data_IF_284757856652
#
_entry.id   IF_284757856652
#
_cell.length_a   1.000
_cell.length_b   1.000
_cell.length_c   1.000
_cell.angle_alpha   90.00
_cell.angle_beta   90.00
_cell.angle_gamma   90.00
#
_symmetry.space_group_name_H-M   'P 1'
#
loop_
_entity.id
_entity.type
_entity.pdbx_description
1 polymer ?
#
# COMPACT_ATOMS: atom_id res chain seq x y z
N UNK A 1 31.22 11.38 -2.76
CA UNK A 1 31.69 12.49 -2.62
C UNK A 1 30.66 13.91 -3.52
N UNK A 2 29.59 14.24 -3.21
CA UNK A 2 29.15 15.09 -3.91
C UNK A 2 29.82 16.17 -4.58
N UNK A 3 29.54 16.43 -5.81
CA UNK A 3 29.86 17.81 -6.23
C UNK A 3 29.17 19.58 -6.05
N UNK A 4 29.67 20.54 -5.81
CA UNK A 4 29.05 21.60 -5.88
C UNK A 4 27.85 22.06 -6.27
N UNK A 5 27.59 21.34 -7.21
CA UNK A 5 26.25 21.49 -8.29
C UNK A 5 25.00 20.68 -7.65
N UNK A 6 25.32 19.75 -6.62
CA UNK A 6 24.36 18.83 -6.25
C UNK A 6 23.76 19.80 -4.85
N UNK A 7 24.55 20.25 -4.24
CA UNK A 7 23.61 21.52 -3.67
C UNK A 7 22.62 22.71 -4.15
N UNK A 8 23.01 22.69 -5.08
CA UNK A 8 22.20 23.82 -6.00
C UNK A 8 20.89 23.21 -6.73
N UNK A 9 20.89 21.83 -7.38
CA UNK A 9 20.06 20.86 -7.97
C UNK A 9 18.49 20.81 -6.90
N UNK A 10 17.22 20.21 -7.43
CA UNK A 10 16.02 19.70 -6.94
C UNK A 10 16.50 18.51 -6.09
N UNK A 11 15.29 18.68 -5.30
CA UNK A 11 15.13 16.92 -4.40
C UNK A 11 15.02 15.66 -5.10
N UNK A 12 14.07 15.82 -6.50
CA UNK A 12 14.31 15.22 -7.27
C UNK A 12 14.97 15.01 -8.32
N UNK A 13 16.00 15.68 -8.94
CA UNK A 13 17.04 15.66 -9.55
C UNK A 13 18.48 14.93 -8.97
N UNK A 14 18.80 15.26 -7.20
CA UNK A 14 18.93 14.57 -6.20
C UNK A 14 18.76 12.99 -6.66
N UNK A 15 17.65 12.76 -6.13
CA UNK A 15 17.07 11.65 -5.91
C UNK A 15 17.30 10.55 -7.39
N UNK A 16 17.53 11.25 -8.69
CA UNK A 16 17.77 10.49 -9.27
C UNK A 16 19.23 10.33 -10.03
N UNK A 17 19.48 10.77 -9.74
CA UNK A 17 21.37 10.79 -9.77
C UNK A 17 21.81 9.83 -8.46
N UNK A 18 21.21 9.44 -7.48
CA UNK A 18 20.96 8.37 -6.57
C UNK A 18 20.71 7.32 -6.96
N UNK A 19 19.97 7.29 -7.86
CA UNK A 19 19.24 6.14 -8.28
C UNK A 19 19.87 5.81 -9.83
N UNK A 20 20.41 6.64 -10.42
CA UNK A 20 21.54 5.89 -11.86
C UNK A 20 22.64 5.80 -11.16
N UNK A 21 22.80 5.42 -9.73
CA UNK A 21 24.09 4.54 -9.21
C UNK A 21 24.37 3.88 -8.25
N UNK A 22 22.59 3.96 -7.89
CA UNK A 22 22.21 2.38 -6.82
C UNK A 22 20.99 1.96 -7.50
N UNK A 23 21.09 0.83 -8.38
CA UNK A 23 20.20 -0.03 -9.21
C UNK A 23 18.62 -0.44 -8.36
N UNK A 24 17.53 0.34 -8.97
CA UNK A 24 17.11 -1.23 -8.19
C UNK A 24 17.19 -2.29 -7.77
N UNK A 25 16.90 -3.12 -6.97
CA UNK A 25 17.29 -4.66 -6.69
C UNK A 25 15.60 -4.81 -7.09
N UNK A 26 15.69 -6.07 -7.31
CA UNK A 26 13.96 -6.95 -7.51
C UNK A 26 13.96 -7.81 -5.86
N UNK A 27 12.86 -7.39 -5.92
CA UNK A 27 11.91 -7.80 -4.65
C UNK A 27 11.87 -9.30 -4.76
N UNK A 28 11.72 -10.12 -3.72
CA UNK A 28 11.52 -11.50 -3.69
C UNK A 28 10.37 -12.07 -4.54
N UNK A 29 9.09 -11.24 -4.12
CA UNK A 29 7.63 -11.66 -4.63
C UNK A 29 7.74 -11.16 -6.53
N UNK A 30 8.74 -10.70 -7.13
CA UNK A 30 8.92 -10.04 -8.18
C UNK A 30 10.05 -11.24 -8.56
N UNK A 31 10.61 -11.29 -8.17
CA UNK A 31 11.86 -12.89 -8.81
C UNK A 31 10.89 -13.93 -8.97
N UNK A 32 9.93 -14.63 -7.89
CA UNK A 32 9.09 -15.57 -8.50
C UNK A 32 7.69 -15.46 -9.19
N UNK A 33 7.80 -13.88 -9.74
CA UNK A 33 6.94 -13.60 -10.70
C UNK A 33 7.74 -13.82 -12.03
N UNK A 34 8.87 -13.24 -11.62
CA UNK A 34 10.21 -13.64 -13.44
C UNK A 34 10.17 -15.29 -13.83
N UNK A 35 9.92 -15.96 -12.75
CA UNK A 35 10.11 -17.19 -13.29
C UNK A 35 8.87 -17.99 -13.57
N UNK A 36 7.37 -17.22 -13.52
CA UNK A 36 6.63 -18.57 -14.16
C UNK A 36 5.65 -17.66 -15.16
N UNK A 37 5.13 -18.68 -16.26
CA UNK A 37 4.52 -18.20 -17.60
C UNK A 37 3.32 -17.44 -16.84
N UNK A 38 2.81 -16.04 -17.02
CA UNK A 38 1.70 -15.55 -16.84
C UNK A 38 1.78 -14.19 -16.56
N UNK A 39 1.79 -13.11 -17.26
CA UNK A 39 1.77 -12.19 -17.33
C UNK A 39 0.93 -10.66 -16.82
N UNK A 40 -0.40 -11.03 -16.39
CA UNK A 40 -1.52 -10.26 -15.75
C UNK A 40 -2.01 -10.14 -14.62
N UNK A 41 -2.78 -11.70 -14.12
CA UNK A 41 -3.18 -11.68 -12.82
C UNK A 41 -1.67 -11.17 -11.42
N UNK A 42 -0.61 -11.88 -11.93
CA UNK A 42 0.91 -11.45 -11.05
C UNK A 42 1.00 -9.87 -10.88
N UNK A 43 1.03 -9.09 -11.74
CA UNK A 43 1.61 -7.62 -11.62
C UNK A 43 0.37 -6.84 -10.68
N UNK A 44 -0.83 -6.95 -10.49
CA UNK A 44 -1.63 -6.59 -9.81
C UNK A 44 -1.42 -7.30 -8.66
N UNK A 45 -1.36 -8.35 -7.94
CA UNK A 45 -0.87 -9.16 -6.72
C UNK A 45 0.48 -8.53 -6.46
N UNK A 46 1.29 -8.48 -7.19
CA UNK A 46 2.71 -8.15 -6.47
C UNK A 46 2.30 -6.77 -6.04
N UNK A 47 1.63 -5.69 -7.33
CA UNK A 47 1.78 -4.52 -6.57
C UNK A 47 0.42 -4.06 -5.41
N UNK A 48 -0.17 -4.86 -5.39
CA UNK A 48 -1.27 -5.01 -4.27
C UNK A 48 -0.47 -5.08 -3.12
N UNK A 49 0.68 -6.51 -2.92
CA UNK A 49 1.28 -6.63 -1.69
C UNK A 49 2.40 -5.76 -1.51
N UNK A 50 2.90 -5.04 -2.38
CA UNK A 50 3.65 -3.69 -2.18
C UNK A 50 3.66 -2.64 -1.37
N UNK A 51 2.19 -2.35 -2.31
CA UNK A 51 1.40 -1.18 -1.44
C UNK A 51 0.56 -1.23 -0.19
N UNK A 52 0.47 -2.50 0.08
CA UNK A 52 -0.34 -2.78 1.18
C UNK A 52 0.56 -2.65 2.07
N UNK A 53 1.88 -3.53 1.97
CA UNK A 53 3.25 -3.42 3.08
C UNK A 53 3.42 -2.29 3.52
N UNK A 54 3.72 -1.34 2.17
CA UNK A 54 4.21 0.09 2.40
C UNK A 54 3.23 0.96 2.87
N UNK A 55 1.67 0.68 2.97
CA UNK A 55 0.85 2.05 3.59
C UNK A 55 0.06 2.83 2.30
N UNK A 56 0.67 2.87 1.35
CA UNK A 56 0.19 3.32 -0.01
C UNK A 56 -1.33 2.86 0.38
N UNK A 57 -1.53 2.07 0.18
CA UNK A 57 -2.98 1.38 -0.28
C UNK A 57 -4.24 2.10 1.01
N UNK A 58 -3.27 2.42 2.12
CA UNK A 58 -4.22 2.74 3.23
C UNK A 58 -4.14 4.23 3.45
N UNK A 59 -3.41 5.43 2.55
CA UNK A 59 -3.02 6.64 2.69
C UNK A 59 -2.07 6.29 3.98
N UNK A 60 -1.75 6.05 4.69
CA UNK A 60 -1.04 6.33 6.11
C UNK A 60 0.57 5.51 5.38
N UNK A 61 1.30 6.10 4.70
CA UNK A 61 2.84 5.69 4.44
C UNK A 61 3.87 4.81 5.41
N UNK A 62 4.04 3.66 5.25
CA UNK A 62 5.52 3.33 6.18
C UNK A 62 6.92 3.56 5.98
N UNK A 63 7.40 4.63 6.56
CA UNK A 63 8.01 5.33 6.28
C UNK A 63 9.01 4.54 7.65
N UNK A 64 10.17 4.11 6.36
CA UNK A 64 11.28 2.76 7.47
C UNK A 64 12.23 4.10 7.82
N UNK A 65 13.22 3.90 9.03
CA UNK A 65 14.43 4.49 9.64
C UNK A 65 15.12 4.89 7.69
N UNK A 66 15.76 3.78 7.40
CA UNK A 66 16.41 3.93 6.16
C UNK A 66 16.17 5.01 4.94
N UNK A 67 14.68 4.97 4.73
CA UNK A 67 14.03 6.00 3.97
C UNK A 67 14.10 7.40 4.42
N UNK A 68 13.69 7.21 5.63
CA UNK A 68 13.68 8.42 6.74
C UNK A 68 15.00 9.42 6.89
N UNK A 69 16.50 8.52 6.87
CA UNK A 69 17.25 8.94 6.40
C UNK A 69 17.54 9.35 5.02
N UNK A 70 17.51 8.88 4.05
CA UNK A 70 17.83 8.68 2.96
C UNK A 70 17.04 10.09 1.91
N UNK A 71 16.12 10.22 2.82
CA UNK A 71 15.30 11.57 2.42
C UNK A 71 15.51 12.79 2.82
N UNK A 72 16.24 12.39 3.92
CA UNK A 72 17.14 13.98 4.60
C UNK A 72 18.60 14.48 4.38
N UNK A 73 19.04 13.03 3.74
CA UNK A 73 20.12 13.18 2.66
C UNK A 73 20.41 13.73 1.41
N UNK A 74 19.07 13.36 0.78
CA UNK A 74 18.52 13.94 -0.06
C UNK A 74 17.84 15.38 -0.55
N UNK A 75 17.85 15.55 0.92
CA UNK A 75 17.39 17.07 0.84
C UNK A 75 15.96 17.14 0.74
N UNK A 76 15.00 16.01 0.79
CA UNK A 76 13.57 15.86 0.40
C UNK A 76 12.87 16.79 1.63
N UNK A 77 11.52 17.40 1.19
CA UNK A 77 10.87 18.40 2.14
C UNK A 77 10.60 17.93 3.46
N UNK A 78 10.40 18.21 4.57
CA UNK A 78 11.02 18.12 5.95
C UNK A 78 9.65 17.48 6.76
N UNK A 79 8.78 17.79 6.00
CA UNK A 79 6.97 17.22 6.60
C UNK A 79 6.34 16.06 5.74
N UNK A 80 6.53 16.45 4.06
CA UNK A 80 6.64 15.15 3.28
C UNK A 80 7.29 14.42 2.36
N UNK A 81 8.66 14.86 2.71
CA UNK A 81 9.58 13.90 2.01
C UNK A 81 9.55 12.20 1.94
N UNK A 82 9.08 11.99 3.06
CA UNK A 82 9.12 10.24 3.66
C UNK A 82 8.20 9.86 2.77
N UNK A 83 6.53 10.46 2.94
CA UNK A 83 5.73 9.94 1.69
C UNK A 83 6.21 10.23 0.37
N UNK A 84 7.23 11.30 -0.20
CA UNK A 84 7.24 11.69 -1.28
C UNK A 84 8.01 10.48 -2.01
N UNK A 85 9.49 10.29 -1.18
CA UNK A 85 10.39 9.24 -1.32
C UNK A 85 9.51 7.76 -1.57
N UNK A 86 8.94 7.10 -0.26
CA UNK A 86 8.29 5.89 -0.25
C UNK A 86 7.69 6.10 -1.66
N UNK A 87 6.63 6.69 -2.51
CA UNK A 87 5.82 6.71 -3.66
C UNK A 87 6.94 6.41 -4.70
N UNK A 88 7.84 7.52 -4.89
CA UNK A 88 8.90 7.59 -5.95
C UNK A 88 9.44 6.01 -5.72
N UNK A 89 9.74 5.11 -4.67
CA UNK A 89 10.85 4.28 -4.42
C UNK A 89 9.98 3.21 -5.45
N UNK A 90 8.57 2.93 -4.91
CA UNK A 90 7.46 2.33 -4.69
C UNK A 90 6.65 2.22 -6.95
N UNK A 91 7.31 3.43 -7.20
CA UNK A 91 6.82 4.15 -8.28
C UNK A 91 7.85 3.73 -9.65
N UNK A 92 9.22 3.86 -9.58
CA UNK A 92 10.36 3.24 -9.71
C UNK A 92 10.64 2.35 -9.77
N UNK A 93 10.67 1.51 -8.77
CA UNK A 93 10.81 0.03 -8.85
C UNK A 93 9.78 -0.72 -9.34
N UNK A 94 8.48 -0.62 -9.19
CA UNK A 94 7.84 -1.11 -10.08
C UNK A 94 7.98 -1.19 -10.95
N UNK A 95 7.63 0.08 -12.12
CA UNK A 95 8.04 0.49 -13.38
C UNK A 95 9.43 -0.17 -14.06
N UNK A 96 10.23 -0.44 -13.16
CA UNK A 96 11.83 -0.91 -13.73
C UNK A 96 11.35 -1.80 -14.20
N UNK A 97 11.24 -3.08 -12.81
CA UNK A 97 10.93 -4.35 -12.97
C UNK A 97 9.87 -4.95 -14.22
N UNK A 98 8.95 -4.74 -14.42
CA UNK A 98 8.30 -4.67 -15.03
C UNK A 98 8.44 -4.29 -16.75
N UNK A 99 9.16 -3.09 -16.98
CA UNK A 99 9.83 -2.80 -17.74
C UNK A 99 10.74 -4.00 -18.69
N UNK A 100 12.00 -4.28 -17.30
CA UNK A 100 12.83 -5.35 -17.36
C UNK A 100 12.17 -6.37 -17.92
N UNK A 101 11.37 -7.16 -17.01
CA UNK A 101 10.82 -8.66 -17.03
C UNK A 101 9.86 -8.35 -18.56
N UNK A 102 9.30 -7.60 -19.35
CA UNK A 102 8.53 -7.31 -20.79
C UNK A 102 10.08 -7.52 -21.69
N UNK A 103 11.56 -6.68 -21.48
CA UNK A 103 11.90 -6.75 -22.31
C UNK A 103 13.02 -7.66 -22.47
N UNK A 104 13.31 -8.33 -21.26
CA UNK A 104 14.09 -9.57 -21.13
C UNK A 104 14.64 -10.91 -21.81
N UNK A 105 13.58 -11.20 -22.64
CA UNK A 105 14.05 -11.72 -23.84
C UNK A 105 14.95 -12.20 -24.99
N UNK A 106 15.83 -11.30 -24.43
CA UNK A 106 17.46 -11.12 -25.45
C UNK A 106 18.30 -11.04 -24.59
N UNK A 107 19.22 -12.03 -24.34
CA UNK A 107 20.24 -12.44 -23.37
C UNK A 107 21.33 -11.57 -22.84
N UNK A 108 22.02 -11.95 -21.94
CA UNK A 108 23.62 -11.84 -21.31
C UNK A 108 23.83 -10.48 -21.58
N UNK A 109 23.80 -9.27 -20.79
CA UNK A 109 25.34 -8.59 -20.02
C UNK A 109 24.10 -7.09 -19.17
N UNK A 110 24.94 -7.68 -18.16
CA UNK A 110 24.53 -6.01 -17.50
C UNK A 110 25.40 -4.77 -17.29
N UNK A 111 24.93 -4.47 -18.58
CA UNK A 111 26.16 -3.13 -18.83
C UNK A 111 24.65 -2.27 -18.17
N UNK A 112 25.79 -1.15 -17.14
CA UNK A 112 25.35 -0.13 -16.80
C UNK A 112 24.83 1.05 -17.56
N UNK A 113 25.03 1.41 -18.92
CA UNK A 113 24.64 2.14 -19.98
C UNK A 113 22.90 1.46 -20.57
N UNK A 114 22.74 0.26 -20.48
CA UNK A 114 21.54 0.01 -20.61
C UNK A 114 20.54 0.33 -18.90
N UNK A 115 20.60 -0.70 -17.93
CA UNK A 115 20.11 0.25 -16.79
C UNK A 115 19.82 2.18 -16.57
N UNK A 116 20.47 2.83 -17.36
CA UNK A 116 20.55 4.40 -16.83
C UNK A 116 19.72 4.81 -18.17
N UNK A 117 19.84 3.66 -19.34
CA UNK A 117 18.76 4.19 -20.51
C UNK A 117 17.66 3.64 -19.92
N UNK A 118 17.48 2.45 -19.69
CA UNK A 118 16.00 2.03 -18.84
C UNK A 118 15.11 3.32 -18.05
N UNK A 119 16.10 3.66 -16.92
CA UNK A 119 15.86 4.87 -16.33
C UNK A 119 15.47 5.68 -16.98
N UNK A 120 16.20 6.48 -17.29
CA UNK A 120 15.73 7.69 -18.30
C UNK A 120 14.71 7.18 -19.34
N UNK A 121 14.09 5.96 -19.77
CA UNK A 121 12.83 5.66 -20.53
C UNK A 121 11.92 5.93 -19.59
N UNK A 122 11.79 5.25 -18.48
CA UNK A 122 10.75 5.53 -17.32
C UNK A 122 10.38 7.24 -16.49
N UNK A 123 11.65 8.02 -16.52
CA UNK A 123 11.67 9.24 -16.49
C UNK A 123 10.55 9.72 -17.17
N UNK A 124 11.05 9.99 -18.38
CA UNK A 124 10.37 10.45 -19.81
C UNK A 124 8.81 9.91 -19.20
N UNK A 125 8.33 9.00 -19.38
CA UNK A 125 6.99 7.96 -19.57
C UNK A 125 6.41 9.19 -17.84
N UNK A 126 7.27 9.18 -16.99
CA UNK A 126 6.90 9.71 -15.54
C UNK A 126 6.42 11.04 -16.22
N UNK A 127 7.45 11.79 -16.43
CA UNK A 127 7.14 13.34 -16.85
C UNK A 127 5.69 13.67 -18.10
N UNK A 128 5.67 12.82 -18.63
CA UNK A 128 4.83 12.76 -19.72
C UNK A 128 3.01 12.38 -18.90
N UNK A 129 2.97 11.19 -17.95
CA UNK A 129 2.17 11.61 -17.44
C UNK A 129 1.80 12.19 -16.55
N UNK A 130 2.64 13.03 -15.91
CA UNK A 130 2.24 13.89 -14.44
C UNK A 130 2.29 15.52 -15.25
N UNK A 131 2.64 15.97 -16.52
CA UNK A 131 2.49 16.67 -17.23
C UNK A 131 2.31 17.15 -18.34
N UNK A 132 1.22 16.51 -19.11
CA UNK A 132 0.64 15.71 -20.09
C UNK A 132 0.79 17.04 -20.88
N UNK A 133 0.38 17.86 -20.77
CA UNK A 133 -0.03 19.37 -21.74
C UNK A 133 1.66 19.95 -21.64
N UNK A 134 2.97 19.38 -21.46
CA UNK A 134 4.48 20.07 -21.45
C UNK A 134 5.17 18.73 -22.65
N UNK A 135 5.69 19.33 -23.60
CA UNK A 135 6.36 18.34 -24.38
C UNK A 135 7.82 19.05 -24.23
N UNK A 136 8.48 17.77 -23.99
CA UNK A 136 9.73 18.01 -23.34
C UNK A 136 10.58 17.47 -24.26
N UNK A 137 11.89 18.44 -25.44
CA UNK A 137 12.62 17.60 -26.24
C UNK A 137 14.04 17.54 -25.23
N UNK A 138 14.47 15.73 -24.60
CA UNK A 138 15.31 15.09 -24.08
C UNK A 138 16.21 13.84 -24.75
N UNK A 139 17.32 14.24 -24.91
CA UNK A 139 18.23 13.36 -25.35
C UNK A 139 17.95 12.30 -25.00
N UNK A 140 18.21 11.26 -25.70
CA UNK A 140 17.86 9.82 -24.59
C UNK A 140 19.24 8.86 -25.20
N UNK A 141 20.13 9.39 -26.18
CA UNK A 141 21.16 9.13 -26.50
C UNK A 141 22.64 9.63 -25.62
N UNK A 142 22.51 10.49 -24.46
CA UNK A 142 23.25 10.80 -23.76
C UNK A 142 22.75 10.29 -21.85
N UNK A 143 24.32 9.70 -21.17
CA UNK A 143 23.66 9.52 -20.03
C UNK A 143 23.33 10.12 -19.34
N UNK A 144 22.32 9.28 -18.54
CA UNK A 144 21.24 9.65 -17.59
C UNK A 144 22.08 11.12 -16.26
N UNK A 145 23.43 10.43 -15.82
CA UNK A 145 23.91 11.27 -15.08
C UNK A 145 24.50 12.74 -15.80
N UNK A 146 25.22 12.55 -17.04
CA UNK A 146 25.42 14.13 -17.59
C UNK A 146 24.17 14.60 -17.77
N UNK A 147 23.00 13.63 -18.26
CA UNK A 147 21.79 14.96 -18.50
C UNK A 147 21.14 16.09 -17.26
N UNK A 148 21.37 14.76 -16.00
CA UNK A 148 20.77 15.52 -14.98
C UNK A 148 21.78 16.49 -14.27
N UNK A 149 23.27 16.85 -14.91
CA UNK A 149 24.06 17.88 -14.49
C UNK A 149 23.68 19.01 -15.19
N UNK A 150 23.34 18.74 -16.86
CA UNK A 150 24.01 20.08 -17.45
C UNK A 150 22.39 20.03 -18.18
N UNK A 151 21.65 19.14 -18.59
CA UNK A 151 20.28 19.85 -19.57
C UNK A 151 19.42 20.16 -18.36
N UNK A 152 19.10 21.26 -18.77
CA UNK A 152 18.31 22.57 -18.58
C UNK A 152 16.87 22.25 -18.67
N UNK A 153 16.22 21.70 -19.34
CA UNK A 153 15.25 21.09 -19.76
C UNK A 153 14.34 19.83 -19.04
N UNK A 154 15.58 19.08 -18.99
CA UNK A 154 15.07 18.19 -17.87
C UNK A 154 15.18 18.44 -16.25
N UNK A 155 15.60 19.09 -16.14
CA UNK A 155 15.66 19.75 -14.74
C UNK A 155 14.37 21.12 -14.49
N UNK A 156 14.08 21.70 -15.01
CA UNK A 156 13.02 22.23 -15.43
C UNK A 156 11.96 21.81 -15.19
N UNK A 157 11.94 20.55 -16.33
CA UNK A 157 10.39 19.32 -16.28
C UNK A 157 10.71 18.60 -14.97
N UNK A 158 11.61 17.84 -14.15
CA UNK A 158 11.75 18.06 -12.82
C UNK A 158 11.22 18.44 -11.70
N UNK A 159 11.78 19.87 -11.69
CA UNK A 159 11.58 21.28 -10.86
C UNK A 159 9.75 21.63 -11.12
N UNK A 160 9.61 21.39 -12.04
CA UNK A 160 7.77 21.23 -12.29
C UNK A 160 6.94 20.23 -11.82
N UNK A 161 7.58 18.71 -12.10
CA UNK A 161 6.92 17.31 -11.54
C UNK A 161 7.41 17.51 -9.96
N UNK A 162 8.02 18.22 -9.01
CA UNK A 162 8.25 18.40 -7.80
C UNK A 162 7.28 18.90 -7.47
N UNK A 163 6.72 19.92 -7.72
CA UNK A 163 5.10 20.55 -7.80
C UNK A 163 4.22 19.58 -7.19
N UNK A 164 4.11 19.14 -8.89
CA UNK A 164 2.74 17.96 -9.02
C UNK A 164 2.62 17.32 -7.86
N UNK A 165 3.84 16.24 -8.21
CA UNK A 165 4.04 15.22 -6.85
C UNK A 165 3.75 16.01 -5.57
N UNK A 166 4.10 17.12 -4.84
CA UNK A 166 4.25 17.49 -3.26
C UNK A 166 2.64 17.56 -3.69
N UNK A 167 1.97 18.38 -4.31
CA UNK A 167 0.27 18.26 -4.50
C UNK A 167 -0.49 17.37 -4.28
N UNK A 168 -0.34 16.88 -5.38
CA UNK A 168 -1.19 15.39 -5.57
C UNK A 168 -0.95 13.89 -5.07
N UNK A 169 0.40 13.87 -4.52
CA UNK A 169 0.91 12.62 -3.10
C UNK A 169 0.56 13.00 -1.90
N UNK A 170 0.99 14.39 -1.37
CA UNK A 170 0.49 14.19 -0.02
C UNK A 170 -0.08 15.39 0.68
N UNK A 171 -0.46 15.24 1.85
CA UNK A 171 -1.63 16.31 2.31
C UNK A 171 -0.84 17.45 3.23
N UNK A 172 -0.98 18.65 2.89
CA UNK A 172 -0.35 19.54 3.87
C UNK A 172 -1.32 19.53 5.68
N UNK A 173 -0.60 19.92 6.56
CA UNK A 173 -1.04 20.03 7.65
C UNK A 173 -1.70 19.52 8.92
N UNK A 174 -1.69 17.83 8.54
CA UNK A 174 -2.00 16.83 9.88
C UNK A 174 -0.78 15.91 10.37
N UNK A 175 -0.62 16.41 11.44
CA UNK A 175 -0.10 15.39 12.34
C UNK A 175 1.58 15.84 12.60
N UNK A 176 1.70 15.71 14.03
CA UNK A 176 2.85 15.63 15.29
C UNK A 176 4.22 14.72 14.59
N UNK A 177 3.67 13.42 13.99
CA UNK A 177 4.54 12.80 13.91
C UNK A 177 4.65 12.13 12.35
N UNK A 178 4.05 12.76 11.22
CA UNK A 178 4.60 12.96 10.05
C UNK A 178 3.90 13.08 9.02
N UNK A 179 4.00 13.24 7.53
CA UNK A 179 3.93 13.12 6.50
C UNK A 179 2.28 11.74 6.10
N UNK A 180 1.12 12.59 5.81
CA UNK A 180 0.44 11.79 5.36
C UNK A 180 -0.05 11.69 3.95
N UNK A 181 -0.36 10.93 3.32
CA UNK A 181 -0.46 10.81 1.75
C UNK A 181 -1.82 11.34 1.27
N UNK A 182 -1.95 11.90 -0.01
CA UNK A 182 -3.42 11.94 -0.41
C UNK A 182 -4.04 10.39 -0.29
N UNK A 183 -5.03 10.25 -0.22
CA UNK A 183 -5.72 9.02 -0.04
C UNK A 183 -6.53 8.59 -1.79
N UNK A 184 -5.97 9.29 -2.77
CA UNK A 184 -6.20 8.64 -3.81
C UNK A 184 -4.71 8.93 -4.52
N UNK A 185 -3.54 9.02 -4.11
CA UNK A 185 -2.30 8.35 -4.47
C UNK A 185 -2.16 7.02 -5.60
N UNK A 186 -2.55 6.12 -4.28
CA UNK A 186 -2.61 5.10 -5.05
C UNK A 186 -3.59 4.66 -6.25
N UNK A 187 -4.46 5.31 -6.67
CA UNK A 187 -5.16 5.50 -8.16
C UNK A 187 -4.55 6.04 -9.24
N UNK A 188 -3.31 7.18 -8.76
CA UNK A 188 -3.00 7.75 -9.64
C UNK A 188 -1.57 6.78 -10.18
N UNK A 189 -0.75 6.34 -8.53
CA UNK A 189 0.15 5.32 -8.96
C UNK A 189 -0.43 3.74 -9.93
N UNK A 190 -1.81 3.50 -9.91
CA UNK A 190 -1.69 2.05 -10.35
C UNK A 190 -1.83 2.67 -11.80
N UNK A 191 -2.60 3.75 -12.40
CA UNK A 191 -3.44 3.99 -13.63
C UNK A 191 -1.66 4.46 -14.48
N UNK A 192 -1.02 5.11 -13.84
CA UNK A 192 0.40 5.49 -14.08
C UNK A 192 1.30 3.94 -14.66
N UNK A 193 1.03 3.11 -13.22
CA UNK A 193 1.95 1.82 -14.04
C UNK A 193 1.34 0.84 -14.88
N UNK A 194 0.28 0.96 -15.18
CA UNK A 194 -0.67 0.44 -16.44
C UNK A 194 0.17 1.05 -17.44
N UNK A 195 -0.24 1.78 -17.51
CA UNK A 195 0.39 2.90 -18.92
C UNK A 195 1.14 2.41 -19.10
N UNK A 196 2.95 2.81 -18.35
CA UNK A 196 3.91 2.42 -18.67
C UNK A 196 4.15 0.98 -19.26
N UNK A 197 3.44 0.12 -18.26
CA UNK A 197 3.50 -0.78 -18.15
C UNK A 197 2.83 -1.48 -20.24
N UNK A 198 2.09 -0.86 -20.68
CA UNK A 198 1.68 -0.63 -22.01
C UNK A 198 2.90 -0.52 -22.97
N UNK A 199 3.21 1.04 -23.02
CA UNK A 199 4.57 1.31 -23.30
C UNK A 199 5.80 0.17 -23.26
N UNK A 200 6.34 -0.35 -22.26
CA UNK A 200 7.04 -1.40 -22.16
C UNK A 200 7.15 -2.04 -23.45
N UNK A 201 5.70 -2.48 -24.15
CA UNK A 201 5.46 -3.52 -24.94
C UNK A 201 5.86 -3.64 -25.75
N UNK A 202 6.16 -1.71 -25.98
CA UNK A 202 6.54 -1.35 -27.83
C UNK A 202 5.79 -0.20 -28.34
N UNK A 203 4.33 -0.42 -27.95
CA UNK A 203 2.71 -0.12 -27.99
C UNK A 203 2.92 1.81 -27.31
N UNK A 204 3.83 2.50 -28.47
CA UNK A 204 3.97 4.19 -27.70
C UNK A 204 2.45 5.04 -27.98
N UNK A 205 1.84 4.79 -26.50
CA UNK A 205 0.42 5.34 -26.81
C UNK A 205 0.42 6.09 -25.12
N UNK A 206 -0.31 7.17 -25.84
CA UNK A 206 -0.25 8.91 -24.90
C UNK A 206 -1.37 8.24 -23.62
N UNK A 207 -1.04 9.34 -22.74
CA UNK A 207 -1.50 8.48 -21.54
C UNK A 207 -2.79 9.20 -21.05
N UNK A 208 -3.72 9.75 -22.00
CA UNK A 208 -4.80 10.60 -21.89
C UNK A 208 -6.05 9.64 -21.39
N UNK A 209 -5.63 8.59 -21.96
CA UNK A 209 -7.07 6.99 -20.84
C UNK A 209 -6.95 6.83 -20.14
N UNK A 210 -5.67 6.67 -19.84
CA UNK A 210 -4.92 5.83 -18.51
C UNK A 210 -5.64 7.81 -17.24
N UNK A 211 -5.28 8.64 -17.61
CA UNK A 211 -5.33 9.75 -16.93
C UNK A 211 -7.08 9.97 -16.66
N UNK A 212 -7.32 9.75 -17.63
CA UNK A 212 -9.50 9.60 -17.55
C UNK A 212 -9.68 8.29 -17.03
N UNK A 213 -9.19 7.62 -16.78
CA UNK A 213 -9.86 6.41 -16.05
C UNK A 213 -9.09 6.57 -14.09
N UNK A 214 -8.09 7.51 -13.76
CA UNK A 214 -7.96 7.93 -13.02
C UNK A 214 -8.52 9.16 -12.30
N UNK A 215 -9.20 9.65 -13.37
CA UNK A 215 -10.49 10.97 -13.14
C UNK A 215 -11.34 10.09 -12.54
N UNK A 216 -12.09 9.26 -13.48
CA UNK A 216 -13.44 8.89 -13.37
C UNK A 216 -13.32 7.91 -11.78
N UNK A 217 -12.20 7.18 -11.40
CA UNK A 217 -11.67 6.26 -10.91
C UNK A 217 -12.31 7.44 -9.27
N UNK A 218 -11.32 8.47 -8.96
CA UNK A 218 -11.51 9.37 -7.71
C UNK A 218 -13.08 10.08 -7.91
N UNK A 219 -13.74 10.08 -8.93
CA UNK A 219 -15.18 10.40 -9.08
C UNK A 219 -16.07 9.36 -8.28
N UNK A 220 -15.54 8.56 -9.00
CA UNK A 220 -16.78 7.23 -8.51
C UNK A 220 -16.34 7.20 -6.87
N UNK A 221 -15.37 7.22 -6.14
CA UNK A 221 -15.02 6.76 -4.56
C UNK A 221 -15.51 7.78 -4.24
N UNK A 222 -15.61 8.93 -4.65
CA UNK A 222 -16.27 10.26 -3.82
C UNK A 222 -18.13 9.84 -3.54
N UNK A 223 -18.98 8.91 -4.69
CA UNK A 223 -19.76 8.58 -4.39
C UNK A 223 -20.18 7.29 -3.80
N UNK A 224 -19.29 6.64 -3.32
CA UNK A 224 -18.90 5.45 -2.66
C UNK A 224 -19.25 5.76 -1.50
N UNK A 225 -18.29 6.29 -1.17
CA UNK A 225 -18.11 7.42 0.08
C UNK A 225 -19.04 7.97 0.86
N UNK A 226 -19.84 8.60 -0.11
CA UNK A 226 -20.91 9.57 0.07
C UNK A 226 -22.41 8.47 0.20
N UNK A 227 -22.26 6.95 0.08
CA UNK A 227 -23.13 6.35 0.37
C UNK A 227 -23.22 5.64 1.13
N UNK A 228 -21.70 5.71 2.15
CA UNK A 228 -21.68 4.58 2.96
C UNK A 228 -21.85 5.83 4.30
N UNK A 229 -21.26 7.15 3.92
CA UNK A 229 -21.85 8.49 4.85
C UNK A 229 -23.10 8.19 5.42
N UNK A 230 -24.10 8.12 4.02
CA UNK A 230 -24.97 8.32 4.32
C UNK A 230 -26.34 6.97 5.02
N UNK A 231 -24.93 5.67 5.74
CA UNK A 231 -25.90 4.69 5.27
C UNK A 231 -27.00 4.56 6.96
N UNK A 232 -26.97 5.62 7.72
CA UNK A 232 -27.71 5.64 8.75
C UNK A 232 -28.94 6.70 8.30
N UNK A 233 -28.96 6.97 7.35
CA UNK A 233 -29.97 8.12 6.77
C UNK A 233 -29.74 9.43 7.82
N UNK A 234 -28.27 9.87 8.69
CA UNK A 234 -27.88 10.82 9.22
C UNK A 234 -26.21 11.58 9.12
N UNK A 235 -26.00 12.30 8.14
CA UNK A 235 -24.97 12.78 8.42
C UNK A 235 -24.59 13.35 9.39
N UNK A 236 -23.33 12.56 9.85
CA UNK A 236 -22.68 13.65 11.30
C UNK A 236 -21.85 14.94 10.71
N UNK A 237 -21.32 15.81 11.11
CA UNK A 237 -20.50 16.85 10.70
C UNK A 237 -19.20 16.74 10.86
N UNK A 238 -18.48 15.63 11.34
CA UNK A 238 -17.15 15.37 11.14
C UNK A 238 -17.35 14.24 9.49
N UNK A 239 -18.27 13.52 9.31
CA UNK A 239 -17.96 12.72 8.41
C UNK A 239 -18.36 14.10 6.89
N UNK A 240 -18.89 14.98 6.87
CA UNK A 240 -19.33 16.06 6.31
C UNK A 240 -17.93 16.62 5.78
N UNK A 241 -17.58 16.70 7.01
CA UNK A 241 -16.11 17.37 6.90
C UNK A 241 -15.14 16.78 6.15
N UNK A 242 -15.03 15.42 6.26
CA UNK A 242 -14.10 14.02 5.71
C UNK A 242 -14.50 14.13 4.47
N UNK A 243 -15.87 14.21 3.90
CA UNK A 243 -15.92 14.21 2.66
C UNK A 243 -16.03 15.12 1.37
N UNK A 244 -16.21 16.23 2.29
CA UNK A 244 -15.33 17.72 1.79
C UNK A 244 -13.85 17.83 1.51
N UNK A 245 -13.15 17.45 2.28
CA UNK A 245 -11.68 17.17 1.94
C UNK A 245 -11.53 16.30 1.25
N UNK A 246 -12.47 14.93 0.92
CA UNK A 246 -11.64 14.22 0.15
C UNK A 246 -12.40 14.66 -1.69
N UNK A 247 -13.44 15.38 -1.38
CA UNK A 247 -13.41 16.12 -2.78
C UNK A 247 -12.58 17.01 -3.27
N UNK A 248 -12.32 17.92 -2.32
CA UNK A 248 -10.82 18.69 -2.86
C UNK A 248 -9.61 17.77 -2.85
N UNK A 249 -8.99 16.74 -2.08
CA UNK A 249 -8.31 16.08 -2.50
C UNK A 249 -8.13 15.39 -3.65
N UNK A 250 -9.57 15.02 -4.13
CA UNK A 250 -9.70 14.35 -5.65
C UNK A 250 -8.69 15.17 -6.89
N UNK A 251 -8.55 16.68 -6.71
CA UNK A 251 -7.92 17.42 -7.69
C UNK A 251 -8.63 17.22 -9.04
N UNK A 252 -10.19 17.07 -8.66
CA UNK A 252 -10.62 17.25 -10.42
C UNK A 252 -11.14 18.67 -11.03
N UNK A 253 -10.98 19.02 -12.16
CA UNK A 253 -11.82 20.52 -11.82
C UNK A 253 -12.96 20.76 -11.33
N UNK A 254 -12.44 22.48 -10.96
CA UNK A 254 -13.39 22.78 -9.88
C UNK A 254 -14.74 22.86 -10.20
N UNK A 255 -15.04 22.67 -11.46
CA UNK A 255 -16.99 22.93 -11.71
C UNK A 255 -17.02 21.14 -11.36
N UNK A 256 -16.60 20.08 -11.58
CA UNK A 256 -16.65 19.13 -10.82
C UNK A 256 -16.58 18.67 -9.74
N UNK A 257 -15.59 19.42 -8.86
CA UNK A 257 -15.59 19.48 -7.80
C UNK A 257 -16.61 19.75 -6.75
N UNK A 258 -17.49 21.12 -7.38
CA UNK A 258 -18.59 21.55 -6.91
C UNK A 258 -20.00 21.09 -7.55
N UNK A 259 -20.25 19.93 -8.31
CA UNK A 259 -21.23 19.00 -8.58
C UNK A 259 -20.94 17.96 -7.62
N UNK A 260 -19.72 17.33 -7.51
CA UNK A 260 -19.75 16.63 -6.21
C UNK A 260 -20.47 17.02 -5.10
N UNK A 261 -19.78 18.50 -4.85
CA UNK A 261 -20.26 18.71 -3.66
C UNK A 261 -21.81 18.85 -3.13
N UNK A 262 -22.59 19.80 -4.53
CA UNK A 262 -23.36 19.33 -4.77
C UNK A 262 -24.58 18.42 -4.43
N UNK A 263 -24.15 17.15 -5.32
CA UNK A 263 -24.21 15.96 -4.91
C UNK A 263 -24.60 15.11 -3.64
N UNK A 264 -23.64 15.53 -3.19
CA UNK A 264 -23.40 14.58 -1.82
C UNK A 264 -24.26 15.22 -0.64
N UNK A 265 -24.74 16.13 -0.66
CA UNK A 265 -25.48 16.97 0.07
C UNK A 265 -27.30 16.10 0.50
N UNK A 266 -27.24 15.80 -0.53
CA UNK A 266 -28.56 14.51 -0.32
C UNK A 266 -28.33 13.41 -0.45
N UNK A 267 -29.39 12.59 -0.08
CA UNK A 267 -29.14 11.16 0.52
C UNK A 267 -28.70 10.42 -0.54
N UNK A 268 -27.29 9.72 -0.46
CA UNK A 268 -27.27 8.83 -1.80
C UNK A 268 -27.14 7.33 -1.45
N UNK A 269 -28.02 6.34 -1.90
CA UNK A 269 -28.43 4.91 -1.93
C UNK A 269 -27.38 3.91 -2.37
N UNK A 270 -27.00 2.74 -2.14
CA UNK A 270 -26.14 1.79 -2.41
C UNK A 270 -26.56 1.22 -3.72
N UNK A 271 -28.01 1.21 -4.22
CA UNK A 271 -28.85 1.23 -5.35
C UNK A 271 -28.26 2.35 -6.48
N UNK A 272 -27.86 3.35 -6.15
CA UNK A 272 -27.51 4.54 -7.41
C UNK A 272 -25.79 4.16 -7.70
N UNK A 273 -25.23 3.23 -7.02
CA UNK A 273 -23.98 3.41 -6.76
C UNK A 273 -23.54 2.43 -8.68
N UNK A 274 -22.75 3.07 -9.13
CA UNK A 274 -22.05 2.56 -10.18
C UNK A 274 -20.52 2.13 -10.15
N UNK A 275 -19.91 1.16 -10.31
CA UNK A 275 -18.67 1.28 -10.33
C UNK A 275 -18.14 0.63 -11.78
N UNK A 276 -17.11 1.37 -12.42
CA UNK A 276 -16.99 1.14 -13.86
C UNK A 276 -15.74 -0.13 -13.55
N UNK A 277 -15.09 0.09 -12.42
CA UNK A 277 -13.70 -1.35 -12.46
C UNK A 277 -14.52 -2.26 -12.05
N UNK A 278 -13.53 -3.23 -12.66
CA UNK A 278 -13.34 -5.22 -12.47
C UNK A 278 -12.28 -5.61 -11.83
N UNK A 279 -11.26 -4.50 -11.83
CA UNK A 279 -9.97 -5.23 -11.70
C UNK A 279 -9.71 -5.19 -10.01
N UNK A 280 -9.67 -6.80 -9.54
CA UNK A 280 -9.74 -7.27 -8.30
C UNK A 280 -8.55 -6.40 -7.56
N UNK A 281 -7.85 -5.65 -7.68
CA UNK A 281 -7.18 -4.46 -7.06
C UNK A 281 -7.77 -3.42 -6.63
N UNK A 282 -8.77 -2.66 -8.13
CA UNK A 282 -9.40 -1.79 -7.86
C UNK A 282 -10.30 -2.15 -6.58
N UNK A 283 -11.25 -3.34 -6.59
CA UNK A 283 -12.00 -3.93 -5.82
C UNK A 283 -11.64 -3.82 -4.39
N UNK A 284 -10.46 -4.32 -4.17
CA UNK A 284 -9.67 -4.29 -2.78
C UNK A 284 -9.60 -2.92 -2.33
N UNK A 285 -9.50 -1.88 -2.80
CA UNK A 285 -8.70 -0.79 -2.59
C UNK A 285 -10.22 -0.31 -2.23
N UNK A 286 -10.85 -0.37 -3.20
CA UNK A 286 -12.00 0.87 -2.96
C UNK A 286 -12.88 0.19 -1.52
N UNK A 287 -13.07 -0.96 -1.10
CA UNK A 287 -13.50 -1.56 -0.14
C UNK A 287 -12.92 -1.52 0.99
N UNK A 288 -11.38 -1.61 0.95
CA UNK A 288 -10.58 -0.62 1.98
C UNK A 288 -10.58 0.17 2.54
N UNK A 289 -11.13 1.27 1.47
CA UNK A 289 -11.18 2.52 1.92
C UNK A 289 -12.42 2.73 2.87
N UNK A 290 -13.29 1.96 2.40
CA UNK A 290 -15.14 1.99 3.21
C UNK A 290 -14.89 1.58 4.21
N UNK A 291 -13.90 0.62 4.57
CA UNK A 291 -13.27 0.07 5.85
C UNK A 291 -12.99 1.08 6.92
N UNK A 292 -11.90 2.09 5.84
CA UNK A 292 -11.17 3.02 6.93
C UNK A 292 -12.25 4.05 7.44
N UNK A 293 -12.73 4.43 5.96
CA UNK A 293 -13.65 5.79 6.19
C UNK A 293 -15.02 5.18 7.51
N UNK A 294 -15.69 3.98 8.10
CA UNK A 294 -16.22 3.40 8.78
C UNK A 294 -15.66 3.92 10.14
N UNK A 295 -14.64 4.55 10.42
CA UNK A 295 -14.01 4.43 11.46
C UNK A 295 -14.11 5.85 11.86
N UNK A 296 -14.51 6.79 11.26
CA UNK A 296 -15.04 7.98 10.97
C UNK A 296 -16.12 8.62 12.81
N UNK A 297 -17.21 7.95 12.16
CA UNK A 297 -17.81 8.38 13.29
C UNK A 297 -18.11 8.18 14.84
N UNK A 298 -17.48 6.97 15.07
CA UNK A 298 -17.57 6.53 16.58
C UNK A 298 -18.31 5.61 16.82
N UNK A 299 -19.94 5.40 16.21
CA UNK A 299 -20.93 4.82 16.07
C UNK A 299 -21.31 3.45 15.68
N UNK A 300 -22.26 2.86 15.79
CA UNK A 300 -22.36 1.50 15.92
C UNK A 300 -22.12 0.90 14.70
N UNK A 301 -20.34 0.46 14.11
CA UNK A 301 -19.99 -0.49 13.22
C UNK A 301 -20.83 -1.22 12.24
N UNK A 302 -21.97 -1.66 13.10
CA UNK A 302 -23.00 -2.75 12.34
C UNK A 302 -23.33 -2.19 10.57
N UNK A 303 -23.71 -1.22 10.92
CA UNK A 303 -24.78 -0.37 10.05
C UNK A 303 -23.59 -0.33 8.51
N UNK A 304 -22.97 0.31 8.84
CA UNK A 304 -21.88 0.60 8.05
C UNK A 304 -21.36 -0.81 7.40
N UNK A 305 -20.95 -2.02 8.17
CA UNK A 305 -20.96 -3.16 7.33
C UNK A 305 -21.43 -3.87 6.94
N UNK A 306 -22.79 -3.78 7.12
CA UNK A 306 -23.30 -4.71 5.93
C UNK A 306 -23.93 -3.79 4.95
N UNK A 307 -23.52 -2.82 4.62
CA UNK A 307 -23.52 -2.03 3.61
C UNK A 307 -21.64 -2.24 2.88
N UNK A 308 -20.25 -2.32 3.63
CA UNK A 308 -19.32 -2.99 2.78
C UNK A 308 -19.86 -3.95 2.58
N UNK A 309 -20.67 -4.99 3.15
CA UNK A 309 -20.44 -6.47 2.73
C UNK A 309 -21.58 -6.37 1.37
N UNK A 310 -22.64 -5.94 1.09
CA UNK A 310 -23.17 -4.89 -0.18
C UNK A 310 -22.62 -4.73 -0.90
N UNK A 311 -21.93 -4.16 -1.16
CA UNK A 311 -21.18 -3.33 -1.67
C UNK A 311 -19.62 -4.26 -2.71
N UNK A 312 -19.25 -4.88 -1.35
CA UNK A 312 -18.10 -5.94 -1.79
C UNK A 312 -18.89 -7.14 -2.49
N UNK A 313 -20.06 -7.35 -2.18
CA UNK A 313 -20.66 -8.37 -3.54
C UNK A 313 -21.28 -7.90 -4.60
N UNK A 314 -20.98 -6.64 -4.96
CA UNK A 314 -21.79 -5.52 -6.06
C UNK A 314 -20.84 -5.73 -6.96
N UNK A 315 -19.48 -5.51 -6.27
CA UNK A 315 -18.17 -5.34 -6.93
C UNK A 315 -17.93 -7.21 -7.23
N UNK A 316 -18.20 -8.09 -6.81
CA UNK A 316 -18.29 -9.24 -7.26
C UNK A 316 -17.05 -10.15 -6.16
N UNK A 317 -16.61 -9.72 -5.56
CA UNK A 317 -15.82 -9.86 -4.45
C UNK A 317 -16.14 -11.18 -3.42
N UNK A 318 -15.67 -12.63 -3.52
CA UNK A 318 -16.18 -14.14 -2.75
C UNK A 318 -16.43 -12.89 -1.03
N UNK A 319 -16.85 -13.40 -0.18
CA UNK A 319 -16.70 -13.25 1.20
C UNK A 319 -15.37 -13.90 1.88
N UNK A 320 -14.68 -14.98 1.36
CA UNK A 320 -13.29 -14.44 1.71
C UNK A 320 -12.43 -14.14 1.48
N UNK A 321 -12.96 -12.78 0.24
CA UNK A 321 -11.67 -12.35 -0.05
C UNK A 321 -12.43 -10.80 0.81
N UNK A 322 -13.80 -10.34 1.45
CA UNK A 322 -14.06 -9.32 2.07
C UNK A 322 -13.45 -9.74 3.43
N UNK A 323 -13.04 -11.20 4.01
CA UNK A 323 -12.69 -11.89 5.29
C UNK A 323 -11.28 -10.79 5.02
N UNK A 324 -10.61 -11.32 4.24
CA UNK A 324 -8.97 -11.00 4.35
C UNK A 324 -9.11 -9.59 4.13
N UNK A 325 -9.61 -8.75 3.66
CA UNK A 325 -9.61 -7.47 3.07
C UNK A 325 -10.27 -6.97 5.06
N UNK A 326 -10.63 -7.46 5.20
CA UNK A 326 -10.96 -6.80 7.35
C UNK A 326 -9.83 -7.55 7.71
N UNK A 327 -9.44 -8.81 7.76
CA UNK A 327 -8.21 -8.75 8.08
C UNK A 327 -6.96 -8.06 7.76
N UNK A 328 -6.58 -7.78 6.60
CA UNK A 328 -5.98 -6.91 6.13
C UNK A 328 -5.75 -5.77 6.68
N UNK A 329 -6.72 -4.90 6.95
CA UNK A 329 -6.72 -3.70 7.97
C UNK A 329 -6.69 -3.49 9.03
N UNK A 330 -6.74 -4.72 9.99
CA UNK A 330 -7.25 -5.09 11.38
C UNK A 330 -5.37 -5.08 11.37
N UNK A 331 -5.32 -6.02 11.16
CA UNK A 331 -3.54 -5.99 10.91
C UNK A 331 -2.50 -5.25 10.98
N UNK A 332 -2.76 -4.40 9.74
CA UNK A 332 -1.74 -3.18 9.47
C UNK A 332 -2.03 -2.10 10.39
N UNK A 333 -3.10 -1.69 10.76
CA UNK A 333 -3.06 -0.94 11.94
C UNK A 333 -3.14 -1.12 12.83
N UNK A 334 -2.98 -2.89 13.22
CA UNK A 334 -2.34 -2.96 15.04
C UNK A 334 -0.81 -3.12 15.01
N UNK A 335 0.36 -3.06 13.63
CA UNK A 335 1.20 -3.44 13.66
C UNK A 335 1.86 -1.63 13.48
N UNK A 336 0.89 -0.84 13.11
CA UNK A 336 1.82 0.45 12.72
C UNK A 336 0.65 1.65 13.58
N UNK A 337 -0.14 1.16 14.81
CA UNK A 337 -1.00 2.02 15.55
C UNK A 337 -0.21 3.37 15.85
N UNK A 338 1.13 3.69 16.25
CA UNK A 338 1.68 4.54 16.73
C UNK A 338 1.66 5.78 15.85
N UNK A 339 1.32 5.58 14.05
CA UNK A 339 1.24 6.52 12.91
C UNK A 339 0.05 7.15 13.31
N UNK A 340 -0.95 6.52 13.84
CA UNK A 340 -3.09 6.70 13.68
C UNK A 340 -2.71 6.91 15.37
N UNK A 341 -2.27 8.08 15.53
CA UNK A 341 -2.66 8.50 16.79
C UNK A 341 -4.61 9.04 17.12
N UNK A 342 -4.87 9.41 15.89
CA UNK A 342 -6.32 9.31 16.17
C UNK A 342 -7.23 8.19 16.17
N UNK A 343 -6.80 7.18 15.88
CA UNK A 343 -7.48 6.05 15.83
C UNK A 343 -7.11 4.98 17.23
N UNK A 344 -5.89 5.49 17.95
CA UNK A 344 -5.62 4.94 19.27
C UNK A 344 -6.63 4.61 20.20
N UNK A 345 -7.43 5.97 20.05
CA UNK A 345 -8.27 5.56 21.21
C UNK A 345 -10.14 6.03 20.53
N UNK A 346 -10.16 5.20 19.51
CA UNK A 346 -11.51 4.64 18.43
C UNK A 346 -12.52 3.69 18.84
N UNK A 347 -13.52 3.99 19.78
CA UNK A 347 -14.24 3.30 19.86
C UNK A 347 -14.45 1.93 18.54
N UNK A 348 -14.98 2.81 17.47
CA UNK A 348 -15.10 1.96 16.05
C UNK A 348 -14.07 1.28 15.84
N UNK A 349 -12.88 1.94 15.79
CA UNK A 349 -12.02 0.72 15.92
C UNK A 349 -11.41 -0.06 16.67
N UNK A 350 -11.60 0.28 17.81
CA UNK A 350 -11.49 -0.55 18.78
C UNK A 350 -12.62 -1.86 18.61
N UNK A 351 -13.67 -1.82 18.53
CA UNK A 351 -14.96 -2.68 18.40
C UNK A 351 -14.43 -4.09 17.31
N UNK A 352 -14.23 -3.11 16.10
CA UNK A 352 -13.51 -3.87 14.67
C UNK A 352 -12.28 -5.00 14.98
N UNK A 353 -11.46 -4.19 15.65
CA UNK A 353 -10.39 -4.93 16.34
C UNK A 353 -10.89 -6.33 17.14
N UNK A 354 -11.70 -6.21 17.66
CA UNK A 354 -12.40 -7.15 19.08
C UNK A 354 -12.98 -8.18 17.59
N UNK A 355 -13.89 -7.36 17.12
CA UNK A 355 -14.71 -8.12 16.31
C UNK A 355 -13.99 -9.93 15.64
N UNK A 356 -13.04 -8.69 14.98
CA UNK A 356 -11.67 -9.35 14.34
C UNK A 356 -11.18 -10.80 14.69
N UNK A 357 -10.64 -10.19 15.83
CA UNK A 357 -9.97 -11.04 16.82
C UNK A 357 -10.91 -12.68 17.60
N UNK A 358 -12.48 -12.25 17.91
CA UNK A 358 -13.16 -13.30 18.19
C UNK A 358 -13.59 -13.84 17.25
N UNK A 359 -13.71 -13.21 16.07
CA UNK A 359 -13.78 -14.37 14.58
C UNK A 359 -12.11 -15.44 14.31
N UNK A 360 -11.54 -14.80 14.50
CA UNK A 360 -10.23 -15.09 14.55
C UNK A 360 -10.24 -16.66 15.70
N UNK A 361 -10.30 -16.45 16.78
CA UNK A 361 -10.57 -17.25 17.97
C UNK A 361 -11.39 -18.12 17.60
N UNK A 362 -12.73 -18.21 16.86
CA UNK A 362 -13.73 -19.28 16.20
C UNK A 362 -13.21 -20.38 15.86
N UNK A 363 -12.34 -19.52 14.24
CA UNK A 363 -11.79 -20.11 13.41
C UNK A 363 -11.24 -21.19 13.77
N UNK A 364 -9.72 -20.44 14.86
CA UNK A 364 -8.82 -21.28 15.37
C UNK A 364 -8.90 -22.67 16.22
N UNK A 365 -10.14 -22.25 16.95
CA UNK A 365 -11.20 -23.40 17.84
C UNK A 365 -11.45 -24.63 16.88
N UNK A 366 -12.23 -24.22 15.89
CA UNK A 366 -13.13 -24.61 15.01
C UNK A 366 -11.70 -25.94 14.27
N UNK A 367 -10.75 -25.70 14.19
CA UNK A 367 -9.75 -26.25 13.41
C UNK A 367 -8.47 -26.39 14.37
N UNK A 368 -9.01 -26.43 15.88
CA UNK A 368 -7.59 -26.93 16.90
C UNK A 368 -7.09 -28.51 15.99
N UNK A 369 -8.21 -29.00 16.18
CA UNK A 369 -8.05 -30.87 16.20
C UNK A 369 -6.85 -31.12 14.29
N UNK A 370 -7.17 -30.32 13.74
CA UNK A 370 -6.35 -30.33 12.76
C UNK A 370 -4.79 -29.49 12.74
N UNK A 371 -5.02 -28.57 13.58
CA UNK A 371 -3.33 -28.01 13.81
C UNK A 371 -2.88 -28.96 14.32
N UNK A 372 -3.45 -29.19 15.57
CA UNK A 372 -3.04 -30.51 16.61
C UNK A 372 -2.11 -31.57 15.54
N UNK A 373 -2.78 -32.15 14.34
CA UNK A 373 -2.08 -33.41 13.72
C UNK A 373 -1.40 -32.46 12.93
N UNK A 374 -0.65 -31.36 12.67
CA UNK A 374 -0.01 -30.68 11.60
C UNK A 374 0.92 -30.08 12.77
N UNK A 375 0.85 -30.26 13.95
CA UNK A 375 2.28 -29.70 15.14
C UNK A 375 2.93 -30.94 15.51
N UNK A 376 1.84 -32.21 15.29
CA UNK A 376 3.06 -33.52 16.03
C UNK A 376 3.30 -34.24 14.62
N UNK A 377 2.74 -33.94 13.51
CA UNK A 377 4.08 -34.22 12.03
C UNK A 377 5.36 -33.28 12.16
N UNK A 378 5.25 -32.08 12.44
CA UNK A 378 6.11 -30.98 12.60
C UNK A 378 7.56 -31.22 14.03
N UNK A 379 7.52 -32.61 13.82
CA UNK A 379 8.82 -33.01 15.20
C UNK A 379 9.45 -31.56 15.72
N UNK A 380 10.14 -30.88 15.33
CA UNK A 380 11.05 -29.63 15.91
C UNK A 380 10.05 -28.57 16.70
N UNK A 381 8.45 -28.58 15.68
CA UNK A 381 7.69 -27.64 16.23
C UNK A 381 7.21 -28.64 17.51
N UNK A 382 6.63 -29.80 17.97
CA UNK A 382 6.23 -30.65 18.05
C UNK A 382 7.82 -30.64 20.19
N UNK A 383 8.40 -30.48 20.21
CA UNK A 383 9.86 -30.73 20.31
C UNK A 383 10.15 -29.28 21.41
N UNK A 384 10.09 -28.31 20.25
CA UNK A 384 10.10 -26.96 21.30
C UNK A 384 8.61 -26.38 21.60
N UNK A 385 7.26 -27.03 21.42
CA UNK A 385 6.31 -26.49 22.35
C UNK A 385 6.37 -27.07 23.69
N UNK A 386 6.58 -28.83 23.34
CA UNK A 386 6.98 -29.30 24.82
C UNK A 386 7.98 -28.63 25.56
N UNK A 387 9.22 -28.38 24.97
CA UNK A 387 10.35 -27.68 25.80
C UNK A 387 9.78 -26.68 27.10
N UNK A 388 8.82 -25.83 25.96
CA UNK A 388 8.20 -24.45 26.77
C UNK A 388 7.43 -24.90 27.52
N UNK A 389 6.75 -25.69 28.33
CA UNK A 389 6.03 -26.33 28.68
C UNK A 389 6.69 -26.44 30.48
N UNK A 390 8.47 -26.74 30.27
CA UNK A 390 9.47 -26.69 31.38
C UNK A 390 10.32 -25.92 31.84
N UNK A 391 11.01 -25.22 30.35
CA UNK A 391 11.81 -24.28 30.10
C UNK A 391 11.26 -23.21 29.56
N UNK A 392 12.25 -22.17 29.55
CA UNK A 392 11.81 -20.95 28.10
C UNK A 392 12.93 -21.27 27.12
N UNK A 393 12.54 -20.60 26.15
CA UNK A 393 12.94 -20.79 24.83
C UNK A 393 13.13 -19.50 24.63
N UNK A 394 14.51 -19.74 24.09
CA UNK A 394 15.89 -18.69 23.77
C UNK A 394 14.82 -17.90 21.96
N UNK A 395 15.09 -16.71 22.03
CA UNK A 395 14.60 -15.75 21.11
C UNK A 395 14.85 -16.66 19.30
N UNK A 396 15.78 -17.23 19.55
CA UNK A 396 15.95 -17.98 17.84
C UNK A 396 14.54 -19.03 17.92
N UNK A 397 14.60 -19.62 19.48
CA UNK A 397 13.96 -20.87 19.71
C UNK A 397 12.02 -20.55 19.42
N UNK A 398 11.70 -19.15 20.12
CA UNK A 398 10.43 -18.40 20.30
C UNK A 398 10.55 -18.32 18.38
N UNK A 399 11.52 -17.38 17.73
CA UNK A 399 11.43 -17.00 16.15
C UNK A 399 10.80 -18.46 15.51
N UNK A 400 11.37 -19.75 15.80
CA UNK A 400 11.06 -21.01 14.87
C UNK A 400 10.07 -21.60 15.10
N UNK A 401 9.30 -21.11 16.50
CA UNK A 401 7.68 -21.78 17.13
C UNK A 401 7.13 -20.83 16.01
N UNK A 402 7.09 -19.47 16.29
CA UNK A 402 5.91 -18.34 15.61
C UNK A 402 6.24 -18.66 13.89
N UNK A 403 7.34 -18.62 13.14
CA UNK A 403 7.59 -19.24 11.59
C UNK A 403 7.19 -20.90 11.62
N UNK A 404 6.86 -21.12 12.19
CA UNK A 404 6.24 -22.58 12.11
C UNK A 404 4.69 -22.78 12.45
N UNK A 405 4.36 -22.14 13.35
CA UNK A 405 2.77 -22.04 13.61
C UNK A 405 2.20 -21.63 12.66
N UNK A 406 3.09 -20.31 11.91
CA UNK A 406 2.43 -19.85 10.53
C UNK A 406 2.62 -20.48 9.26
N UNK A 407 3.40 -21.85 9.29
CA UNK A 407 3.64 -22.65 8.27
C UNK A 407 2.48 -23.61 8.17
N UNK A 408 2.12 -23.73 9.55
CA UNK A 408 0.89 -24.86 9.97
C UNK A 408 -0.39 -24.14 9.28
N UNK A 409 -0.55 -22.64 9.76
CA UNK A 409 -2.04 -21.91 10.18
C UNK A 409 -2.34 -21.78 8.13
N UNK A 410 -0.58 -21.37 7.27
CA UNK A 410 -0.69 -21.39 5.86
C UNK A 410 -1.44 -23.23 5.43
N UNK A 411 -1.06 -24.18 5.61
CA UNK A 411 -1.91 -25.16 5.53
C UNK A 411 -2.84 -25.74 5.66
N UNK A 412 -3.63 -24.78 6.74
CA UNK A 412 -5.23 -25.06 7.03
C UNK A 412 -6.06 -23.81 5.93
N UNK A 413 -7.07 -24.53 5.00
CA UNK A 413 -7.45 -23.65 4.42
C UNK A 413 -8.48 -22.07 4.85
N UNK A 414 -8.90 -22.82 6.26
CA UNK A 414 -10.12 -21.77 7.17
C UNK A 414 -8.65 -20.49 7.56
N UNK A 415 -7.60 -21.07 7.80
CA UNK A 415 -6.46 -20.06 8.51
C UNK A 415 -5.93 -19.26 8.01
N UNK A 416 -5.65 -19.80 6.35
CA UNK A 416 -5.01 -19.62 5.57
C UNK A 416 -4.94 -17.59 5.24
N UNK A 417 -5.95 -17.65 5.26
CA UNK A 417 -6.52 -16.23 4.70
C UNK A 417 -6.12 -15.01 5.67
N UNK A 418 -5.92 -15.69 7.14
CA UNK A 418 -5.25 -15.04 8.33
C UNK A 418 -3.71 -15.20 8.47
N UNK A 419 -3.24 -15.93 8.06
CA UNK A 419 -1.72 -16.53 7.70
C UNK A 419 -1.30 -15.44 6.55
N UNK A 420 -1.60 -14.11 6.12
CA UNK A 420 -1.30 -13.67 5.20
C UNK A 420 -0.01 -12.66 6.03
N UNK A 421 0.99 -11.85 5.49
CA UNK A 421 2.15 -11.54 6.01
C UNK A 421 2.19 -10.71 7.20
N UNK A 422 2.39 -10.64 8.53
CA UNK A 422 2.51 -10.78 10.18
C UNK A 422 2.02 -11.55 11.22
N UNK A 423 0.86 -12.01 11.06
CA UNK A 423 -0.32 -12.99 11.64
C UNK A 423 -0.07 -12.52 13.07
N UNK A 424 -0.26 -11.23 13.20
CA UNK A 424 -0.09 -10.36 14.55
C UNK A 424 -1.61 -10.21 14.79
N UNK A 425 -2.28 -10.59 14.53
CA UNK A 425 -3.74 -10.89 15.28
C UNK A 425 -3.56 -12.91 15.27
N UNK A 426 -3.30 -13.23 14.34
CA UNK A 426 -3.53 -14.91 14.03
C UNK A 426 -2.86 -15.69 15.14
N UNK A 427 -1.50 -15.11 15.13
CA UNK A 427 -0.07 -15.96 16.25
C UNK A 427 -0.55 -15.85 17.46
N UNK A 428 -1.30 -14.84 17.79
CA UNK A 428 -1.47 -14.78 19.54
C UNK A 428 -2.93 -15.53 19.75
N UNK A 429 -3.55 -15.45 18.62
CA UNK A 429 -4.64 -16.53 18.94
C UNK A 429 -3.90 -18.12 19.04
N UNK A 430 -3.31 -18.54 17.81
CA UNK A 430 -2.83 -19.89 17.75
C UNK A 430 -2.08 -20.12 19.07
N UNK A 431 -1.19 -19.30 19.59
CA UNK A 431 -0.84 -19.55 21.11
C UNK A 431 -1.23 -19.51 22.14
N UNK A 432 -2.51 -18.89 22.28
CA UNK A 432 -3.40 -19.05 23.22
C UNK A 432 -3.88 -20.23 23.37
N UNK A 433 -4.36 -20.95 22.19
CA UNK A 433 -5.44 -21.83 22.00
C UNK A 433 -4.84 -23.53 22.60
N UNK A 434 -3.82 -23.24 21.76
CA UNK A 434 -2.77 -24.26 22.01
C UNK A 434 -2.82 -25.20 23.33
N UNK A 435 -2.97 -26.64 23.89
CA UNK A 435 -2.96 -27.06 25.18
C UNK A 435 -2.00 -26.91 26.11
N UNK A 436 -0.81 -26.34 25.36
CA UNK A 436 0.12 -26.11 26.11
C UNK A 436 -0.10 -24.72 26.80
N UNK A 437 0.29 -24.65 28.13
CA UNK A 437 0.06 -23.65 28.79
C UNK A 437 1.08 -22.66 28.98
N UNK A 438 1.66 -21.95 27.43
CA UNK A 438 2.36 -21.12 27.07
C UNK A 438 1.70 -19.40 27.34
N UNK A 439 1.66 -19.72 28.62
CA UNK A 439 1.16 -17.84 29.16
C UNK A 439 3.17 -17.26 28.70
N UNK A 440 1.84 -15.78 27.73
CA UNK A 440 2.42 -14.88 27.55
C UNK A 440 3.55 -14.95 28.03
N UNK A 441 3.93 -14.79 29.22
CA UNK A 441 5.62 -14.95 29.82
C UNK A 441 6.78 -15.25 28.35
N UNK A 442 6.18 -16.26 28.14
CA UNK A 442 7.25 -17.15 27.56
C UNK A 442 7.82 -16.26 26.44
N UNK A 443 6.53 -15.51 25.64
CA UNK A 443 6.70 -14.52 24.37
C UNK A 443 6.42 -12.98 24.47
N UNK A 444 6.52 -13.04 25.93
CA UNK A 444 6.91 -11.72 26.19
C UNK A 444 8.61 -10.96 25.85
N UNK A 445 8.37 -10.01 25.27
CA UNK A 445 10.09 -9.42 25.57
C UNK A 445 9.94 -8.53 27.04
N UNK A 446 11.55 -8.88 27.50
CA UNK A 446 11.82 -8.18 28.65
C UNK A 446 11.73 -6.60 28.39
N UNK A 447 11.37 -6.26 29.61
CA UNK A 447 11.21 -4.84 29.96
C UNK A 447 12.58 -4.26 29.13
N UNK A 448 12.88 -3.61 28.04
CA UNK A 448 14.11 -2.78 28.16
C UNK A 448 14.61 -2.42 29.31
N UNK A 449 15.23 -2.32 29.94
CA UNK A 449 16.13 -2.10 31.29
C UNK A 449 16.75 -0.76 30.68
N UNK A 450 16.34 0.30 30.77
CA UNK A 450 17.20 1.37 30.81
C UNK A 450 17.91 1.82 31.64
N UNK A 451 19.45 1.80 30.69
CA UNK A 451 20.76 1.88 31.41
C UNK A 451 21.23 3.01 30.55
#
# INVERSE_FOLDING_TARGET
MFSLNFRKSSWLNRYLHYRAVTPFTLTQPYLEFAEGSSGVEKFDDCLYSKVKENGILFGCPVISPVLHDLAKKLYFPRQQGGTILLFLETLFSVAFIENQCLTSKNGDEEDSDLYQTQLLKIILLVLQYHLPDSYYRIPQNIPLPDLLEGNEILNGALQKLELVLLDTVTLQGYSSLGNRQNNFAFAKLYFFLLWARENAKGDVSVPEKYLELDQQLREEMIYIFAALIWADDFVATTEQQVIEKYIEQTGLEEAKQDDLTRMIREPVKISDLHCSFTAVIISSYLVEQLILLSFIDNQEAWQERELIEKFSQHLGLPAEKLEQLYCSVAEFFSVHNVRLEFLKNNAAFTQFQDYMNDKVLKLVKKNVANIMTEVKETKELSELLLKATTEPLSSYEKQKVQEQLMDIARSIPALAIFALPGGVILLPVLIKVLPFNILPSSFQDEPISSQ
#
